data_IF_255179474648
#
_entry.id   IF_255179474648
#
_cell.length_a   1.000
_cell.length_b   1.000
_cell.length_c   1.000
_cell.angle_alpha   90.00
_cell.angle_beta   90.00
_cell.angle_gamma   90.00
#
_symmetry.space_group_name_H-M   'P 1'
#
loop_
_entity.id
_entity.type
_entity.pdbx_description
1 polymer ?
2 non-polymer ?
3 non-polymer ?
4 water ?
#
# COMPACT_ATOMS: atom_id res chain seq x y z
N UNK A 1 10.91 -1.71 13.36
CA UNK A 1 11.51 -2.76 12.54
C UNK A 1 10.45 -3.75 12.09
N UNK A 2 10.60 -4.26 10.87
CA UNK A 2 9.71 -5.28 10.39
C UNK A 2 10.17 -6.67 10.83
N UNK A 3 9.19 -7.54 11.04
CA UNK A 3 9.45 -8.83 11.57
C UNK A 3 8.81 -9.97 10.81
N UNK A 4 8.00 -9.71 9.78
CA UNK A 4 7.24 -10.75 9.11
C UNK A 4 7.72 -11.00 7.70
N UNK A 5 7.90 -12.27 7.37
CA UNK A 5 8.03 -12.68 5.98
C UNK A 5 6.64 -13.13 5.52
N UNK A 6 5.93 -12.17 4.93
CA UNK A 6 4.56 -12.46 4.49
C UNK A 6 4.61 -13.43 3.32
N UNK A 7 3.64 -14.36 3.33
CA UNK A 7 3.56 -15.36 2.28
C UNK A 7 2.58 -14.89 1.20
N UNK A 8 3.01 -14.88 -0.05
CA UNK A 8 2.16 -14.48 -1.12
C UNK A 8 1.06 -15.53 -1.36
N UNK A 9 -0.05 -15.07 -1.90
CA UNK A 9 -1.18 -15.90 -2.25
C UNK A 9 -0.72 -17.03 -3.17
N UNK A 10 -1.14 -18.26 -2.87
CA UNK A 10 -0.98 -19.39 -3.81
C UNK A 10 -1.81 -19.07 -5.03
N UNK A 11 -1.20 -19.19 -6.18
CA UNK A 11 -1.98 -18.96 -7.38
C UNK A 11 -2.23 -17.50 -7.67
N UNK A 12 -1.48 -16.57 -7.09
CA UNK A 12 -1.67 -15.14 -7.32
C UNK A 12 -1.72 -14.82 -8.81
N UNK A 13 -2.73 -14.04 -9.18
CA UNK A 13 -2.98 -13.66 -10.58
C UNK A 13 -2.46 -12.22 -10.78
N UNK A 14 -1.22 -12.11 -11.24
CA UNK A 14 -0.56 -10.81 -11.34
C UNK A 14 -1.27 -9.91 -12.33
N UNK A 15 -1.69 -10.43 -13.47
CA UNK A 15 -2.30 -9.54 -14.47
C UNK A 15 -3.61 -8.95 -13.97
N UNK A 16 -4.40 -9.70 -13.20
CA UNK A 16 -5.61 -9.17 -12.64
C UNK A 16 -5.35 -8.10 -11.61
N UNK A 17 -4.37 -8.31 -10.74
CA UNK A 17 -4.07 -7.33 -9.69
C UNK A 17 -3.50 -6.05 -10.29
N UNK A 18 -2.51 -6.22 -11.18
CA UNK A 18 -1.80 -5.14 -11.86
C UNK A 18 -2.52 -4.83 -13.17
N UNK A 19 -3.78 -4.47 -13.10
CA UNK A 19 -4.61 -4.25 -14.30
C UNK A 19 -4.74 -2.76 -14.65
N UNK A 20 -4.10 -1.89 -13.90
CA UNK A 20 -4.19 -0.47 -14.11
C UNK A 20 -5.24 0.23 -13.30
N UNK A 21 -6.03 -0.49 -12.52
CA UNK A 21 -7.13 0.09 -11.76
C UNK A 21 -6.65 0.50 -10.34
N UNK A 22 -7.56 1.09 -9.60
CA UNK A 22 -7.32 1.61 -8.27
C UNK A 22 -7.80 0.62 -7.21
N UNK A 23 -7.02 0.54 -6.13
CA UNK A 23 -7.35 -0.14 -4.89
C UNK A 23 -7.41 0.87 -3.76
N UNK A 24 -8.42 0.78 -2.93
CA UNK A 24 -8.52 1.64 -1.75
C UNK A 24 -8.21 0.82 -0.51
N UNK A 25 -7.45 1.41 0.41
CA UNK A 25 -7.30 0.82 1.74
C UNK A 25 -8.59 1.04 2.51
N UNK A 26 -9.22 -0.01 2.99
CA UNK A 26 -10.37 0.13 3.85
C UNK A 26 -10.06 -0.10 5.30
N UNK A 27 -9.02 -0.88 5.62
CA UNK A 27 -8.68 -1.24 6.99
C UNK A 27 -7.18 -1.55 7.02
N UNK A 28 -6.53 -1.24 8.14
CA UNK A 28 -5.10 -1.51 8.24
C UNK A 28 -4.72 -1.98 9.63
N UNK A 29 -3.58 -2.63 9.73
CA UNK A 29 -3.03 -3.08 10.99
C UNK A 29 -1.53 -2.87 10.93
N UNK A 30 -1.00 -2.01 11.80
CA UNK A 30 0.43 -1.84 11.94
C UNK A 30 0.88 -2.58 13.18
N UNK A 31 1.86 -3.48 13.04
CA UNK A 31 2.31 -4.24 14.20
C UNK A 31 3.13 -3.43 15.16
N UNK A 32 3.57 -2.24 14.77
CA UNK A 32 4.02 -1.16 15.67
C UNK A 32 2.99 -0.03 15.54
N UNK A 33 1.85 -0.13 16.23
CA UNK A 33 0.68 0.73 15.98
C UNK A 33 0.97 2.22 16.08
N UNK A 34 1.94 2.56 16.90
CA UNK A 34 2.34 3.91 17.28
C UNK A 34 3.28 4.50 16.22
N UNK A 35 3.25 3.89 15.06
CA UNK A 35 4.03 4.22 13.89
C UNK A 35 3.28 5.08 12.88
N UNK A 36 1.95 4.93 12.91
CA UNK A 36 1.07 5.60 11.94
C UNK A 36 -0.10 6.21 12.68
N UNK A 37 -0.73 7.27 12.18
CA UNK A 37 -1.88 7.86 12.86
C UNK A 37 -3.04 6.85 12.89
N UNK A 38 -3.91 7.08 13.90
CA UNK A 38 -5.12 6.26 14.07
C UNK A 38 -6.18 6.54 13.01
N UNK A 39 -6.18 7.72 12.44
CA UNK A 39 -7.09 8.18 11.38
C UNK A 39 -6.25 8.41 10.13
N UNK A 40 -6.51 7.69 9.06
CA UNK A 40 -5.67 7.84 7.88
C UNK A 40 -6.42 7.37 6.66
N UNK A 41 -5.95 7.83 5.46
CA UNK A 41 -6.41 7.21 4.26
C UNK A 41 -5.36 7.06 3.24
N UNK A 42 -5.52 5.99 2.47
CA UNK A 42 -4.55 5.62 1.48
C UNK A 42 -5.20 4.85 0.35
N UNK A 43 -4.61 4.97 -0.84
CA UNK A 43 -5.07 4.24 -2.01
C UNK A 43 -3.89 4.06 -2.95
N UNK A 44 -4.06 3.18 -3.91
CA UNK A 44 -3.01 2.98 -4.91
C UNK A 44 -3.60 2.56 -6.23
N UNK A 45 -2.87 2.78 -7.29
CA UNK A 45 -3.10 2.16 -8.56
C UNK A 45 -1.95 1.17 -8.81
N UNK A 46 -2.21 0.11 -9.53
CA UNK A 46 -1.22 -0.93 -9.79
C UNK A 46 -1.43 -1.39 -11.20
N UNK A 47 -0.36 -1.40 -12.02
CA UNK A 47 -0.51 -1.78 -13.41
C UNK A 47 0.86 -1.89 -14.07
N UNK A 48 0.86 -2.40 -15.31
CA UNK A 48 2.05 -2.38 -16.17
C UNK A 48 1.94 -1.20 -17.11
N UNK A 49 2.98 -0.40 -17.22
CA UNK A 49 3.02 0.78 -18.07
C UNK A 49 4.24 0.63 -18.94
N UNK A 50 4.05 0.49 -20.25
CA UNK A 50 5.14 0.33 -21.22
C UNK A 50 6.11 -0.75 -20.77
N UNK A 51 5.53 -1.89 -20.38
CA UNK A 51 6.30 -3.05 -19.99
C UNK A 51 6.84 -3.08 -18.59
N UNK A 52 6.67 -2.01 -17.83
CA UNK A 52 7.26 -1.86 -16.50
C UNK A 52 6.17 -2.06 -15.46
N UNK A 53 6.43 -2.84 -14.43
CA UNK A 53 5.47 -3.04 -13.33
C UNK A 53 5.47 -1.87 -12.38
N UNK A 54 4.34 -1.22 -12.17
CA UNK A 54 4.26 0.07 -11.49
C UNK A 54 3.19 0.08 -10.41
N UNK A 55 3.44 0.90 -9.39
CA UNK A 55 2.42 1.32 -8.48
C UNK A 55 2.47 2.81 -8.29
N UNK A 56 1.31 3.41 -8.13
CA UNK A 56 1.18 4.81 -7.74
C UNK A 56 0.43 4.81 -6.42
N UNK A 57 0.95 5.57 -5.43
CA UNK A 57 0.38 5.61 -4.09
C UNK A 57 -0.13 7.00 -3.81
N UNK A 58 -1.14 7.06 -2.94
CA UNK A 58 -1.70 8.27 -2.37
C UNK A 58 -1.89 8.05 -0.88
N UNK A 59 -1.40 9.04 -0.09
CA UNK A 59 -1.61 9.09 1.35
C UNK A 59 -2.23 10.43 1.70
N UNK A 60 -3.15 10.39 2.65
CA UNK A 60 -3.79 11.64 3.13
C UNK A 60 -4.15 11.44 4.58
N UNK A 61 -3.68 12.36 5.44
CA UNK A 61 -4.05 12.38 6.85
C UNK A 61 -5.25 13.29 6.93
N UNK A 62 -6.40 12.76 7.30
CA UNK A 62 -7.60 13.54 7.22
C UNK A 62 -7.73 14.63 8.28
N UNK A 63 -6.91 14.61 9.29
CA UNK A 63 -6.89 15.64 10.33
C UNK A 63 -5.85 16.72 10.01
N UNK A 64 -4.62 16.32 9.73
CA UNK A 64 -3.60 17.33 9.44
C UNK A 64 -3.62 17.84 8.02
N UNK A 65 -4.24 17.11 7.07
CA UNK A 65 -4.28 17.37 5.67
C UNK A 65 -2.93 17.08 4.99
N UNK A 66 -1.97 16.50 5.57
CA UNK A 66 -0.73 16.06 5.03
C UNK A 66 -1.06 15.09 3.91
N UNK A 67 -0.57 15.31 2.71
CA UNK A 67 -0.89 14.69 1.44
C UNK A 67 0.38 14.35 0.67
N UNK A 68 0.52 13.17 0.12
CA UNK A 68 1.61 12.95 -0.81
C UNK A 68 1.28 11.77 -1.71
N UNK A 69 1.85 11.86 -2.91
CA UNK A 69 1.82 10.82 -3.92
C UNK A 69 3.21 10.23 -4.12
N UNK A 70 3.25 8.99 -4.53
CA UNK A 70 4.48 8.30 -4.90
C UNK A 70 4.28 7.48 -6.14
N UNK A 71 5.36 7.28 -6.87
CA UNK A 71 5.38 6.32 -7.97
C UNK A 71 6.58 5.41 -7.80
N UNK A 72 6.46 4.12 -8.15
CA UNK A 72 7.57 3.17 -8.10
C UNK A 72 7.46 2.16 -9.26
N UNK A 73 8.60 1.69 -9.76
CA UNK A 73 8.69 0.49 -10.55
C UNK A 73 9.07 -0.64 -9.59
N UNK A 74 8.23 -1.63 -9.55
CA UNK A 74 8.35 -2.82 -8.68
C UNK A 74 9.30 -3.81 -9.32
N UNK A 75 10.22 -4.32 -8.55
CA UNK A 75 11.08 -5.41 -8.89
C UNK A 75 10.52 -6.67 -8.29
N UNK A 76 10.69 -7.76 -9.02
CA UNK A 76 10.11 -9.04 -8.61
C UNK A 76 11.08 -9.84 -7.74
N UNK A 77 10.63 -10.27 -6.57
CA UNK A 77 11.38 -11.22 -5.77
C UNK A 77 10.86 -12.64 -5.99
N UNK A 78 9.54 -12.76 -6.11
CA UNK A 78 8.87 -14.03 -6.38
C UNK A 78 7.41 -13.65 -6.72
N UNK A 79 6.62 -14.61 -7.10
CA UNK A 79 5.27 -14.21 -7.55
C UNK A 79 4.50 -13.66 -6.34
N UNK A 80 3.98 -12.45 -6.49
CA UNK A 80 3.31 -11.76 -5.43
C UNK A 80 4.13 -11.06 -4.39
N UNK A 81 5.47 -11.01 -4.58
CA UNK A 81 6.37 -10.38 -3.63
C UNK A 81 7.35 -9.49 -4.40
N UNK A 82 7.34 -8.20 -4.03
CA UNK A 82 8.02 -7.16 -4.76
C UNK A 82 8.80 -6.25 -3.83
N UNK A 83 9.82 -5.59 -4.43
CA UNK A 83 10.57 -4.53 -3.78
C UNK A 83 10.41 -3.29 -4.66
N UNK A 84 10.05 -2.19 -4.08
CA UNK A 84 9.65 -0.96 -4.78
C UNK A 84 10.47 0.24 -4.32
N UNK A 85 11.41 0.81 -5.05
CA UNK A 85 12.13 2.04 -4.75
C UNK A 85 11.20 3.19 -5.18
N UNK A 86 10.71 4.02 -4.26
CA UNK A 86 9.70 5.02 -4.57
C UNK A 86 10.29 6.42 -4.82
N UNK A 87 9.55 7.21 -5.58
CA UNK A 87 9.83 8.63 -5.73
C UNK A 87 8.56 9.39 -5.35
N UNK A 88 8.74 10.42 -4.53
CA UNK A 88 7.62 11.29 -4.19
C UNK A 88 7.40 12.25 -5.37
N UNK A 89 6.15 12.39 -5.79
CA UNK A 89 5.75 13.21 -6.93
C UNK A 89 4.53 14.03 -6.55
N UNK A 90 4.31 15.10 -7.30
CA UNK A 90 3.00 15.74 -7.23
C UNK A 90 1.99 14.88 -8.03
N UNK A 91 0.72 15.34 -8.03
CA UNK A 91 -0.33 14.52 -8.67
C UNK A 91 -0.12 14.37 -10.16
N UNK A 92 0.68 15.21 -10.78
CA UNK A 92 0.96 15.17 -12.20
C UNK A 92 2.24 14.43 -12.54
N UNK A 93 2.91 13.83 -11.53
CA UNK A 93 4.08 13.04 -11.72
C UNK A 93 5.36 13.80 -11.72
N UNK A 94 5.34 15.09 -11.38
CA UNK A 94 6.62 15.82 -11.30
C UNK A 94 7.36 15.42 -10.04
N UNK A 95 8.63 15.18 -10.14
CA UNK A 95 9.40 14.64 -9.04
C UNK A 95 9.64 15.70 -7.97
N UNK A 96 9.30 15.34 -6.73
CA UNK A 96 9.60 16.13 -5.55
C UNK A 96 10.81 15.57 -4.76
N UNK A 97 10.91 14.25 -4.67
CA UNK A 97 11.99 13.61 -4.00
C UNK A 97 12.36 12.38 -4.89
N UNK A 98 13.55 12.40 -5.47
CA UNK A 98 14.00 11.38 -6.39
C UNK A 98 14.20 10.02 -5.71
N UNK A 99 14.12 8.99 -6.54
CA UNK A 99 14.54 7.65 -6.09
C UNK A 99 15.90 7.71 -5.43
N UNK A 100 16.07 6.97 -4.34
CA UNK A 100 17.37 6.82 -3.72
C UNK A 100 17.39 5.48 -2.99
N UNK A 101 18.62 4.96 -2.95
CA UNK A 101 18.80 3.72 -2.21
C UNK A 101 18.46 4.02 -0.75
N UNK A 102 17.83 3.01 -0.20
CA UNK A 102 17.32 3.13 1.16
C UNK A 102 15.91 3.66 1.27
N UNK A 103 15.36 4.16 0.18
CA UNK A 103 13.96 4.52 0.16
C UNK A 103 13.28 3.43 -0.67
N UNK A 104 12.74 2.42 0.00
CA UNK A 104 12.00 1.39 -0.71
C UNK A 104 10.97 0.80 0.23
N UNK A 105 9.98 0.14 -0.37
CA UNK A 105 9.08 -0.70 0.40
C UNK A 105 9.04 -2.07 -0.21
N UNK A 106 8.81 -3.10 0.64
CA UNK A 106 8.43 -4.39 0.11
C UNK A 106 6.92 -4.45 0.09
N UNK A 107 6.43 -5.33 -0.79
CA UNK A 107 4.97 -5.40 -1.03
C UNK A 107 4.66 -6.84 -1.36
N UNK A 108 3.80 -7.46 -0.51
CA UNK A 108 3.41 -8.86 -0.69
C UNK A 108 1.88 -8.95 -0.77
N UNK A 109 1.38 -9.54 -1.82
CA UNK A 109 -0.05 -9.78 -1.97
C UNK A 109 -0.37 -11.14 -1.38
N UNK A 110 -0.96 -11.12 -0.17
CA UNK A 110 -1.24 -12.31 0.59
C UNK A 110 -2.53 -13.01 0.09
N UNK A 111 -3.45 -12.23 -0.44
CA UNK A 111 -4.76 -12.70 -0.91
C UNK A 111 -5.21 -11.65 -1.93
N UNK A 112 -5.85 -12.06 -3.01
CA UNK A 112 -6.55 -11.15 -3.91
C UNK A 112 -7.60 -11.89 -4.67
N UNK A 113 -8.69 -11.17 -4.94
CA UNK A 113 -9.66 -11.57 -5.95
C UNK A 113 -9.96 -10.32 -6.77
N UNK A 114 -11.04 -10.38 -7.56
CA UNK A 114 -11.27 -9.24 -8.42
C UNK A 114 -11.60 -7.96 -7.70
N UNK A 115 -12.14 -8.06 -6.48
CA UNK A 115 -12.68 -6.94 -5.75
C UNK A 115 -11.95 -6.60 -4.46
N UNK A 116 -11.17 -7.50 -3.90
CA UNK A 116 -10.62 -7.34 -2.56
C UNK A 116 -9.22 -7.93 -2.53
N UNK A 117 -8.46 -7.47 -1.54
CA UNK A 117 -7.10 -8.00 -1.37
C UNK A 117 -6.62 -7.76 0.05
N UNK A 118 -5.61 -8.53 0.45
CA UNK A 118 -4.87 -8.37 1.70
C UNK A 118 -3.41 -8.28 1.32
N UNK A 119 -2.76 -7.19 1.75
CA UNK A 119 -1.33 -7.01 1.45
C UNK A 119 -0.59 -6.79 2.75
N UNK A 120 0.74 -7.05 2.65
CA UNK A 120 1.70 -6.66 3.68
C UNK A 120 2.72 -5.73 3.00
N UNK A 121 3.14 -4.71 3.76
CA UNK A 121 4.23 -3.86 3.30
C UNK A 121 5.15 -3.54 4.46
N UNK A 122 6.45 -3.49 4.16
CA UNK A 122 7.47 -2.97 5.08
C UNK A 122 8.14 -1.78 4.43
N UNK A 123 8.00 -0.60 5.02
CA UNK A 123 8.58 0.61 4.49
C UNK A 123 9.97 0.86 5.10
N UNK A 124 10.90 1.18 4.25
CA UNK A 124 12.24 1.64 4.60
C UNK A 124 12.41 3.07 4.04
N UNK A 125 12.68 4.02 4.88
CA UNK A 125 12.80 5.38 4.43
C UNK A 125 13.94 6.00 5.23
N UNK A 126 15.16 5.92 4.63
CA UNK A 126 16.31 6.47 5.33
C UNK A 126 16.43 5.81 6.69
N UNK A 127 16.56 6.60 7.74
CA UNK A 127 16.82 6.07 9.08
C UNK A 127 15.60 5.95 10.00
N UNK A 128 14.36 6.06 9.53
CA UNK A 128 13.16 5.92 10.36
C UNK A 128 13.02 4.49 10.86
N UNK A 129 12.37 4.17 11.98
CA UNK A 129 12.24 2.76 12.40
C UNK A 129 10.77 2.38 12.25
N UNK A 130 10.42 1.64 11.21
CA UNK A 130 9.05 1.31 10.79
C UNK A 130 8.78 -0.19 10.95
N UNK A 131 7.58 -0.60 11.28
CA UNK A 131 7.16 -2.01 11.43
C UNK A 131 6.16 -2.43 10.41
N UNK A 132 5.78 -3.65 10.41
CA UNK A 132 4.93 -4.37 9.45
C UNK A 132 3.56 -3.72 9.34
N UNK A 133 3.11 -3.47 8.12
CA UNK A 133 1.78 -2.90 7.91
C UNK A 133 0.98 -3.81 6.99
N UNK A 134 -0.17 -4.26 7.48
CA UNK A 134 -1.12 -5.02 6.69
C UNK A 134 -2.25 -4.11 6.31
N UNK A 135 -2.75 -4.31 5.09
CA UNK A 135 -3.88 -3.51 4.61
C UNK A 135 -4.88 -4.41 3.87
N UNK A 136 -6.15 -4.20 4.20
CA UNK A 136 -7.27 -4.74 3.44
C UNK A 136 -7.64 -3.68 2.39
N UNK A 137 -7.70 -4.15 1.14
CA UNK A 137 -8.00 -3.32 -0.02
C UNK A 137 -9.35 -3.70 -0.59
N UNK A 138 -10.01 -2.77 -1.24
CA UNK A 138 -11.18 -3.06 -2.05
C UNK A 138 -11.18 -2.15 -3.26
N UNK A 139 -11.81 -2.62 -4.33
CA UNK A 139 -12.07 -1.78 -5.51
C UNK A 139 -13.09 -0.69 -5.21
N UNK A 140 -13.93 -0.87 -4.24
CA UNK A 140 -14.94 0.10 -3.82
C UNK A 140 -14.51 0.69 -2.48
N UNK A 141 -14.33 2.00 -2.45
CA UNK A 141 -13.77 2.66 -1.30
C UNK A 141 -14.65 2.51 -0.06
N UNK A 142 -15.95 2.24 -0.25
CA UNK A 142 -16.88 2.11 0.88
C UNK A 142 -17.20 0.69 1.29
N UNK A 143 -16.60 -0.31 0.61
CA UNK A 143 -16.93 -1.69 0.93
C UNK A 143 -16.52 -2.15 2.30
N UNK A 144 -17.46 -2.75 3.02
CA UNK A 144 -17.15 -3.51 4.22
C UNK A 144 -16.39 -4.78 3.80
N UNK A 145 -15.44 -5.21 4.61
CA UNK A 145 -14.67 -6.43 4.31
C UNK A 145 -15.60 -7.63 4.29
N UNK A 146 -15.56 -8.40 3.23
CA UNK A 146 -16.33 -9.62 3.11
C UNK A 146 -15.61 -10.82 3.66
N UNK A 147 -16.28 -11.98 3.52
CA UNK A 147 -15.76 -13.18 4.12
C UNK A 147 -14.48 -13.67 3.44
N UNK A 148 -14.28 -13.50 2.14
CA UNK A 148 -13.05 -14.00 1.51
C UNK A 148 -11.87 -13.29 2.14
N UNK A 149 -11.87 -11.98 2.19
CA UNK A 149 -10.70 -11.27 2.72
C UNK A 149 -10.58 -11.43 4.23
N UNK A 150 -11.71 -11.49 4.99
CA UNK A 150 -11.58 -11.68 6.42
C UNK A 150 -11.04 -13.07 6.75
N UNK A 151 -11.43 -14.09 5.96
CA UNK A 151 -10.86 -15.41 6.14
C UNK A 151 -9.37 -15.38 5.89
N UNK A 152 -8.93 -14.65 4.86
CA UNK A 152 -7.50 -14.51 4.56
C UNK A 152 -6.77 -13.86 5.75
N UNK A 153 -7.40 -12.86 6.38
CA UNK A 153 -6.80 -12.26 7.56
C UNK A 153 -6.58 -13.32 8.64
N UNK A 154 -7.62 -14.14 8.87
CA UNK A 154 -7.49 -15.24 9.83
C UNK A 154 -6.42 -16.23 9.46
N UNK A 155 -6.32 -16.55 8.17
CA UNK A 155 -5.37 -17.54 7.69
C UNK A 155 -3.93 -17.01 7.88
N UNK A 156 -3.74 -15.73 7.91
CA UNK A 156 -2.46 -15.11 8.20
C UNK A 156 -2.16 -15.04 9.69
N UNK A 157 -3.05 -15.62 10.50
CA UNK A 157 -2.95 -15.64 11.96
C UNK A 157 -3.02 -14.23 12.52
N UNK A 158 -3.90 -13.42 11.94
CA UNK A 158 -4.24 -12.09 12.37
C UNK A 158 -5.74 -12.05 12.76
N UNK A 159 -6.08 -11.05 13.55
CA UNK A 159 -7.45 -10.84 13.97
C UNK A 159 -7.99 -9.60 13.32
N UNK A 160 -8.97 -9.74 12.44
CA UNK A 160 -9.55 -8.61 11.77
C UNK A 160 -10.13 -7.57 12.71
N UNK A 161 -10.57 -7.98 13.89
CA UNK A 161 -11.11 -7.04 14.85
C UNK A 161 -10.09 -6.01 15.31
N UNK A 162 -8.81 -6.30 15.12
CA UNK A 162 -7.79 -5.34 15.53
C UNK A 162 -7.47 -4.32 14.42
N UNK A 163 -7.90 -4.57 13.19
CA UNK A 163 -7.64 -3.62 12.12
C UNK A 163 -8.41 -2.35 12.34
N UNK A 164 -7.80 -1.25 11.93
CA UNK A 164 -8.42 0.08 12.02
C UNK A 164 -9.05 0.44 10.68
N UNK A 165 -10.32 0.82 10.69
CA UNK A 165 -11.00 1.23 9.49
C UNK A 165 -10.62 2.62 9.03
N UNK A 166 -10.58 2.85 7.74
CA UNK A 166 -10.39 4.19 7.20
C UNK A 166 -11.65 4.86 6.75
N UNK A 167 -12.72 4.15 6.65
CA UNK A 167 -14.09 4.58 6.34
C UNK A 167 -14.84 5.77 6.95
N UNK A 168 -14.42 6.15 8.13
CA UNK A 168 -15.14 7.21 8.85
C UNK A 168 -14.34 8.49 8.79
N UNK A 169 -13.51 8.73 7.77
CA UNK A 169 -12.64 9.86 7.68
C UNK A 169 -12.97 10.84 6.57
N UNK A 170 -14.10 10.75 5.90
CA UNK A 170 -14.56 11.59 4.79
C UNK A 170 -13.52 11.57 3.67
N UNK A 171 -12.69 10.50 3.50
CA UNK A 171 -11.68 10.73 2.46
C UNK A 171 -12.23 10.55 1.04
N UNK A 172 -11.73 11.47 0.22
CA UNK A 172 -12.07 11.57 -1.19
C UNK A 172 -10.78 11.43 -1.99
N UNK A 173 -10.86 10.68 -3.09
CA UNK A 173 -9.66 10.28 -3.82
C UNK A 173 -9.73 10.82 -5.24
N UNK A 174 -8.54 11.15 -5.78
CA UNK A 174 -8.38 11.54 -7.16
C UNK A 174 -7.92 10.31 -7.96
N UNK A 175 -8.90 9.52 -8.40
CA UNK A 175 -8.63 8.32 -9.15
C UNK A 175 -7.91 8.57 -10.46
N UNK A 176 -8.25 9.70 -11.07
CA UNK A 176 -7.63 10.06 -12.31
C UNK A 176 -6.12 10.22 -12.16
N UNK A 177 -5.73 10.91 -11.08
CA UNK A 177 -4.29 11.10 -10.84
C UNK A 177 -3.63 9.78 -10.60
N UNK A 178 -4.23 8.92 -9.76
CA UNK A 178 -3.59 7.61 -9.52
C UNK A 178 -3.38 6.82 -10.76
N UNK A 179 -4.36 6.76 -11.67
CA UNK A 179 -4.21 6.02 -12.91
C UNK A 179 -3.14 6.66 -13.78
N UNK A 180 -3.14 7.97 -13.91
CA UNK A 180 -2.17 8.60 -14.80
C UNK A 180 -0.74 8.45 -14.24
N UNK A 181 -0.60 8.47 -12.92
CA UNK A 181 0.73 8.36 -12.32
C UNK A 181 1.41 7.04 -12.64
N UNK A 182 0.66 5.99 -13.02
CA UNK A 182 1.30 4.74 -13.39
C UNK A 182 2.27 4.93 -14.53
N UNK A 183 2.08 5.93 -15.38
CA UNK A 183 2.97 6.08 -16.52
C UNK A 183 4.20 6.91 -16.18
N UNK A 184 4.31 7.49 -15.00
CA UNK A 184 5.30 8.52 -14.66
C UNK A 184 6.50 8.05 -13.92
X LIG B 1 4.77 6.84 4.08
X LIG B 1 3.88 3.07 1.26
X LIG B 1 -0.35 2.46 3.46
X LIG B 1 0.94 5.65 6.78
X LIG B 1 4.82 5.94 3.04
X LIG B 1 5.86 5.97 2.00
X LIG B 1 5.60 4.88 1.24
X LIG B 1 4.44 4.19 1.80
X LIG B 1 6.40 4.43 -0.02
X LIG B 1 6.89 6.99 1.83
X LIG B 1 6.54 8.06 0.89
X LIG B 1 7.62 9.06 0.58
X LIG B 1 8.29 9.52 1.56
X LIG B 1 7.78 9.42 -0.59
X LIG B 1 2.64 2.50 1.61
X LIG B 1 2.02 1.42 0.97
X LIG B 1 0.75 1.31 1.56
X LIG B 1 0.69 2.29 2.54
X LIG B 1 2.64 0.59 -0.12
X LIG B 1 -0.30 0.32 1.22
X LIG B 1 -0.71 -0.14 0.13
X LIG B 1 -0.40 3.27 4.52
X LIG B 1 -1.45 3.33 5.49
X LIG B 1 -1.02 4.19 6.51
X LIG B 1 0.28 4.73 6.11
X LIG B 1 -2.74 2.58 5.44
X LIG B 1 -1.68 4.46 7.70
X LIG B 1 -1.86 4.94 8.58
X LIG B 1 2.12 6.26 6.34
X LIG B 1 2.78 7.36 6.95
X LIG B 1 3.83 7.73 6.20
X LIG B 1 3.84 6.82 5.07
X LIG B 1 2.24 8.09 8.24
X LIG B 1 4.80 8.83 6.42
X LIG B 1 6.14 8.25 7.05
X LIG B 1 6.99 9.41 7.35
X LIG B 1 7.76 9.85 6.58
X LIG B 1 7.14 9.94 8.45
X LIG B 1 3.97 4.84 2.89
X LIG B 1 1.88 3.03 2.64
X LIG B 1 0.63 4.16 4.91
X LIG B 1 2.79 5.89 5.18
X LIG B 1 2.31 4.45 3.90
X LIG C 1 3.20 3.27 4.91
X LIG C 1 3.89 2.61 5.52
#
# INVERSE_FOLDING_TARGET
ACTKNAIAQTGFNKDKYFNGDVWYVTDYLDLEPDDVPKRYCAALAAGTASGKLKEALYHYDPKTQDTFYDVSELQVESLGKYTANFKKVDKNGNVKVAVTAGNYYTFTVMYADDSSALIHTCLHKGNKDLGDLYAVLNRNKDAAAGDKVKSAVSAATLEFSKFISTKENNCAYDNDSLKSLLTK
HEM CHA CHB CHC CHD C1A C2A C3A C4A CMA CAA CBA CGA O1A O2A C1B C2B C3B C4B CMB CAB CBB C1C C2C C3C C4C CMC CAC CBC C1D C2D C3D C4D CMD CAD CBD CGD O1D O2D NA NB NC ND FE
CMO C O
#
